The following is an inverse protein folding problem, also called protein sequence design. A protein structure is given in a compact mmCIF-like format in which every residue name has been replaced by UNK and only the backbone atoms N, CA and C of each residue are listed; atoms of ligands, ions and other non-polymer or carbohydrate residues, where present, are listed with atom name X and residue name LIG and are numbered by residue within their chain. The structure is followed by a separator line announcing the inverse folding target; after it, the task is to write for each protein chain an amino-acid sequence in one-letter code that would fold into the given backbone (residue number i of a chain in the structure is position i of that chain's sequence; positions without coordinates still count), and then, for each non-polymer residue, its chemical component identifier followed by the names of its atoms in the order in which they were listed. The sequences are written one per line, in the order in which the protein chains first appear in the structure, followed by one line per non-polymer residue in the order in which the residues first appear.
data_IF_697889979962
#
_entry.id   IF_697889979962
#
_cell.length_a   1.000
_cell.length_b   1.000
_cell.length_c   1.000
_cell.angle_alpha   90.00
_cell.angle_beta   90.00
_cell.angle_gamma   90.00
#
_symmetry.space_group_name_H-M   'P 1'
#
loop_
_entity.id
_entity.type
_entity.pdbx_description
1 polymer ?
#
# COMPACT_ATOMS: atom_id res chain seq x y z
N UNK A 1 -81.33 -10.20 -9.12
CA UNK A 1 -80.70 -10.00 -8.01
C UNK A 1 -79.10 -10.80 -8.04
N UNK A 2 -78.31 -10.66 -8.52
CA UNK A 2 -76.85 -10.76 -8.85
C UNK A 2 -75.85 -10.22 -8.31
N UNK A 3 -75.55 -11.41 -7.46
CA UNK A 3 -74.52 -10.91 -6.08
C UNK A 3 -73.08 -11.81 -6.81
N UNK A 4 -72.42 -10.15 -7.31
CA UNK A 4 -70.72 -10.75 -7.79
C UNK A 4 -70.20 -10.77 -6.07
N UNK A 5 -69.26 -12.17 -6.24
CA UNK A 5 -68.55 -12.12 -5.06
C UNK A 5 -66.83 -11.38 -5.56
N UNK A 6 -66.17 -10.55 -5.34
CA UNK A 6 -65.15 -9.57 -4.88
C UNK A 6 -63.89 -10.44 -4.55
N UNK A 7 -63.15 -11.90 -5.34
CA UNK A 7 -61.99 -11.96 -4.63
C UNK A 7 -60.95 -11.44 -4.20
N UNK A 8 -60.40 -11.16 -2.95
CA UNK A 8 -58.92 -10.20 -2.54
C UNK A 8 -57.70 -10.79 -3.12
N UNK A 9 -57.11 -9.58 -4.22
CA UNK A 9 -55.42 -10.05 -4.74
C UNK A 9 -54.77 -9.69 -3.52
N UNK A 10 -54.22 -10.93 -2.87
CA UNK A 10 -52.90 -10.90 -1.97
C UNK A 10 -51.69 -10.39 -2.72
N UNK A 11 -51.55 -8.96 -2.73
CA UNK A 11 -50.27 -8.74 -3.28
C UNK A 11 -48.87 -8.92 -2.30
N UNK A 12 -48.36 -9.86 -2.91
CA UNK A 12 -47.03 -10.14 -2.19
C UNK A 12 -46.31 -8.95 -2.16
N UNK A 13 -45.81 -8.81 -1.64
CA UNK A 13 -44.32 -7.94 -1.33
C UNK A 13 -43.08 -8.68 -1.20
N UNK A 14 -42.74 -8.63 -2.01
CA UNK A 14 -41.19 -9.45 -2.13
C UNK A 14 -40.59 -8.45 -1.23
N UNK A 15 -40.11 -8.06 -0.15
CA UNK A 15 -38.92 -7.81 0.77
C UNK A 15 -37.58 -7.92 0.19
N UNK A 16 -37.14 -6.52 -0.97
CA UNK A 16 -36.07 -6.77 -1.61
C UNK A 16 -34.91 -6.51 -0.40
N UNK A 17 -33.68 -8.35 -0.03
CA UNK A 17 -32.62 -8.34 0.80
C UNK A 17 -32.46 -6.88 0.42
N UNK A 18 -31.82 -5.87 1.05
CA UNK A 18 -30.99 -4.73 0.80
C UNK A 18 -29.40 -5.45 1.15
N UNK A 19 -29.06 -5.12 -0.10
CA UNK A 19 -27.64 -5.33 0.01
C UNK A 19 -26.61 -4.96 1.22
N UNK A 20 -26.05 -5.29 1.92
CA UNK A 20 -25.52 -3.93 3.27
C UNK A 20 -24.29 -3.47 2.05
N UNK A 21 -24.05 -2.51 2.30
CA UNK A 21 -23.10 -1.02 1.57
C UNK A 21 -22.06 -1.76 1.52
N UNK A 22 -21.27 -1.98 0.99
CA UNK A 22 -19.84 -2.38 0.83
C UNK A 22 -19.09 -1.72 1.38
N UNK A 23 -18.51 -1.86 2.57
CA UNK A 23 -18.25 -1.38 3.73
C UNK A 23 -16.83 -0.20 2.95
N UNK A 24 -17.01 0.81 2.99
CA UNK A 24 -16.39 1.78 2.49
C UNK A 24 -14.62 1.89 2.85
N UNK A 25 -13.95 1.96 1.64
CA UNK A 25 -12.42 2.10 2.81
C UNK A 25 -12.22 3.38 3.21
N UNK A 26 -11.87 2.80 4.76
CA UNK A 26 -11.67 3.86 5.47
C UNK A 26 -11.11 5.28 5.02
N UNK A 27 -11.71 6.08 4.78
CA UNK A 27 -11.47 7.43 4.27
C UNK A 27 -10.43 8.06 5.20
N UNK A 28 -9.20 8.71 4.56
CA UNK A 28 -8.50 9.40 5.11
C UNK A 28 -8.25 10.53 6.35
N UNK A 29 -9.92 10.85 6.65
CA UNK A 29 -10.99 11.52 7.84
C UNK A 29 -10.02 11.93 9.03
N UNK A 30 -9.64 10.56 9.54
CA UNK A 30 -9.27 10.63 10.86
C UNK A 30 -8.23 10.17 11.53
N UNK A 31 -7.03 10.86 11.21
CA UNK A 31 -5.64 10.84 12.13
C UNK A 31 -4.58 11.42 11.57
N UNK A 32 -5.02 12.37 11.14
CA UNK A 32 -3.77 13.53 10.89
C UNK A 32 -3.33 14.02 12.72
N UNK A 33 -2.08 13.11 13.14
CA UNK A 33 -1.68 13.06 14.33
C UNK A 33 -0.51 14.34 14.36
N UNK A 34 0.04 15.01 15.05
CA UNK A 34 0.65 16.66 15.18
C UNK A 34 2.30 16.14 14.82
N UNK A 35 2.75 14.73 14.42
CA UNK A 35 3.70 13.74 14.35
C UNK A 35 3.69 13.55 12.89
N UNK A 36 2.45 13.29 12.65
CA UNK A 36 2.00 13.14 10.92
C UNK A 36 2.01 14.01 10.54
N UNK A 37 1.81 15.24 10.70
CA UNK A 37 1.65 16.56 10.43
C UNK A 37 3.26 17.34 9.97
N UNK A 38 4.07 16.93 11.10
CA UNK A 38 5.60 17.52 11.13
C UNK A 38 6.02 16.91 9.64
N UNK A 39 6.22 15.58 9.73
CA UNK A 39 6.38 14.56 8.80
C UNK A 39 6.22 15.06 7.66
N UNK A 40 4.55 15.55 7.35
CA UNK A 40 4.18 16.12 5.94
C UNK A 40 4.65 17.44 5.49
N UNK A 41 5.19 18.17 6.50
CA UNK A 41 5.26 19.47 6.44
C UNK A 41 7.23 19.04 6.01
N UNK A 42 7.48 18.40 6.57
CA UNK A 42 9.24 18.22 5.96
C UNK A 42 9.08 17.50 4.56
N UNK A 43 7.98 16.81 4.32
CA UNK A 43 8.40 16.30 2.99
C UNK A 43 7.66 17.70 2.04
N UNK A 44 7.08 18.05 2.04
CA UNK A 44 6.99 19.36 1.52
C UNK A 44 7.33 20.47 1.26
N UNK A 45 8.20 20.42 2.46
CA UNK A 45 9.74 21.09 2.48
C UNK A 45 10.76 20.95 1.58
N UNK A 46 10.58 19.67 1.71
CA UNK A 46 11.77 19.04 0.63
C UNK A 46 11.70 18.92 -0.80
N UNK A 47 10.06 19.23 -1.26
CA UNK A 47 9.57 19.23 -2.20
C UNK A 47 10.03 20.68 -2.96
N UNK A 48 9.40 21.37 -2.12
CA UNK A 48 9.68 23.28 -2.11
C UNK A 48 11.38 23.16 -2.26
N UNK A 49 12.17 22.81 -1.74
CA UNK A 49 13.62 23.13 -1.82
C UNK A 49 14.00 22.34 -3.31
N UNK A 50 13.99 21.50 -3.08
CA UNK A 50 14.62 20.73 -4.73
C UNK A 50 13.68 20.92 -5.61
N UNK A 51 12.80 22.05 -5.88
CA UNK A 51 11.64 22.41 -6.63
C UNK A 51 11.27 21.18 -7.76
N UNK A 52 10.63 20.04 -6.97
CA UNK A 52 10.36 18.82 -7.27
C UNK A 52 11.28 17.88 -8.23
N UNK A 53 12.22 18.25 -8.12
CA UNK A 53 13.56 17.39 -9.14
C UNK A 53 13.80 16.16 -8.61
N UNK A 54 12.85 15.11 -8.60
CA UNK A 54 13.03 13.92 -8.09
C UNK A 54 12.24 12.80 -8.89
N UNK A 55 13.30 11.93 -9.04
CA UNK A 55 13.00 10.88 -10.66
C UNK A 55 12.55 9.63 -9.89
N UNK A 56 12.70 9.32 -8.91
CA UNK A 56 12.26 7.87 -8.00
C UNK A 56 11.29 8.31 -6.73
N UNK A 57 9.63 7.52 -6.38
CA UNK A 57 8.99 8.06 -5.44
C UNK A 57 9.14 6.44 -4.42
N UNK A 58 9.43 6.82 -3.26
CA UNK A 58 9.02 5.33 -2.44
C UNK A 58 7.93 5.60 -1.34
N UNK A 59 6.40 5.08 -1.53
CA UNK A 59 5.29 5.61 -0.94
C UNK A 59 4.85 4.44 -0.06
N UNK A 60 5.03 4.95 0.88
CA UNK A 60 4.92 3.41 2.09
C UNK A 60 4.72 3.94 3.63
N UNK A 61 4.69 2.97 4.44
CA UNK A 61 5.11 3.08 6.09
C UNK A 61 6.38 2.99 6.53
N UNK A 62 6.71 2.39 8.02
CA UNK A 62 7.83 2.45 8.48
C UNK A 62 8.77 1.77 8.38
N UNK A 63 8.45 0.68 7.22
CA UNK A 63 9.41 -0.47 6.46
C UNK A 63 9.91 0.26 5.47
N UNK A 64 9.24 1.57 4.83
CA UNK A 64 9.73 2.43 3.54
C UNK A 64 10.41 3.33 4.73
N UNK A 65 10.20 4.05 5.72
CA UNK A 65 10.72 5.13 6.22
C UNK A 65 12.15 4.70 6.98
N UNK A 66 12.14 3.49 7.31
CA UNK A 66 13.44 2.76 7.71
C UNK A 66 14.75 2.77 6.74
N UNK A 67 14.09 2.42 5.80
CA UNK A 67 15.05 2.09 4.63
C UNK A 67 16.45 3.01 4.65
N UNK A 68 16.86 4.17 4.66
CA UNK A 68 17.51 5.39 4.93
C UNK A 68 18.81 4.95 6.56
N UNK A 69 17.77 4.80 7.60
CA UNK A 69 18.21 5.04 8.74
C UNK A 69 18.98 3.35 8.96
N UNK A 70 18.57 2.48 8.40
CA UNK A 70 18.75 0.88 8.79
C UNK A 70 19.14 0.00 8.06
N UNK A 71 19.52 0.90 6.57
CA UNK A 71 20.47 -0.02 5.49
C UNK A 71 20.84 1.45 4.39
N UNK A 72 21.89 2.07 4.85
CA UNK A 72 22.30 3.56 4.22
C UNK A 72 22.72 3.19 2.72
N UNK A 73 24.01 2.11 2.94
CA UNK A 73 24.18 1.29 1.66
C UNK A 73 23.67 0.98 0.94
N UNK A 74 22.41 0.23 1.09
CA UNK A 74 21.47 -0.35 0.60
C UNK A 74 20.74 1.12 -0.68
N UNK A 75 20.00 1.74 0.62
CA UNK A 75 19.69 2.95 -0.25
C UNK A 75 20.17 3.71 -0.87
N UNK A 76 21.65 3.34 -1.11
CA UNK A 76 22.38 4.70 -1.98
C UNK A 76 22.53 4.28 -3.21
N UNK A 77 22.04 3.04 -3.11
CA UNK A 77 22.01 2.47 -4.50
C UNK A 77 20.83 3.07 -5.56
N UNK A 78 19.82 3.87 -4.86
CA UNK A 78 18.72 4.84 -5.28
C UNK A 78 19.26 6.23 -5.68
N UNK A 79 20.31 6.85 -5.50
CA UNK A 79 20.77 8.27 -5.26
C UNK A 79 21.09 8.57 -7.12
N UNK A 80 21.29 7.47 -7.83
CA UNK A 80 21.55 8.24 -8.98
C UNK A 80 19.88 8.49 -9.60
N UNK A 81 19.14 8.27 -8.58
CA UNK A 81 17.27 8.23 -10.00
C UNK A 81 17.04 9.37 -8.15
N UNK A 82 17.49 10.14 -7.60
CA UNK A 82 17.06 11.18 -7.04
C UNK A 82 16.03 10.69 -5.63
N UNK A 83 16.34 10.02 -5.06
CA UNK A 83 14.64 9.46 -4.51
C UNK A 83 14.53 10.18 -3.64
N UNK A 84 12.60 10.37 -3.40
CA UNK A 84 12.30 10.52 -2.33
C UNK A 84 11.29 9.99 -1.35
N UNK A 85 11.73 9.88 -0.08
CA UNK A 85 11.10 8.53 0.67
C UNK A 85 9.84 9.12 1.33
N UNK A 86 9.06 8.94 0.95
CA UNK A 86 7.16 9.24 1.53
C UNK A 86 7.30 8.63 2.75
N UNK A 87 7.99 7.25 3.43
CA UNK A 87 7.68 6.58 4.33
C UNK A 87 7.39 7.19 5.70
N UNK A 88 6.14 6.94 6.52
CA UNK A 88 5.76 7.61 7.44
C UNK A 88 5.88 6.06 8.71
N UNK A 89 6.01 6.11 9.80
CA UNK A 89 6.38 4.86 10.71
C UNK A 89 4.98 4.71 10.91
N UNK A 90 4.15 3.79 10.91
CA UNK A 90 2.98 3.19 11.84
C UNK A 90 1.49 3.74 10.48
N UNK A 91 1.87 4.07 9.35
CA UNK A 91 0.81 4.75 8.94
C UNK A 91 0.16 3.68 8.16
N UNK A 92 -1.33 3.79 7.87
CA UNK A 92 -2.38 2.69 7.07
C UNK A 92 -2.55 3.33 6.10
N UNK A 93 -3.09 3.08 5.28
CA UNK A 93 -3.42 3.44 3.43
C UNK A 93 -3.99 5.14 3.82
N UNK A 94 -5.19 4.67 4.78
CA UNK A 94 -5.75 6.03 5.20
C UNK A 94 -4.89 7.06 5.00
N UNK A 95 -3.93 7.09 5.80
CA UNK A 95 -2.68 8.11 6.26
C UNK A 95 -2.64 8.63 4.74
N UNK A 96 -1.62 7.75 4.27
CA UNK A 96 -1.05 7.82 3.38
C UNK A 96 -1.62 8.31 1.97
N UNK A 97 -2.93 7.79 1.85
CA UNK A 97 -4.05 8.62 0.84
C UNK A 97 -4.22 9.99 0.91
N UNK A 98 -4.29 10.70 2.32
CA UNK A 98 -4.59 11.33 2.95
C UNK A 98 -3.31 12.63 2.42
N UNK A 99 -2.41 12.33 2.45
CA UNK A 99 -0.92 13.02 2.33
C UNK A 99 -0.69 13.30 0.94
N UNK A 100 -0.74 12.23 -0.19
CA UNK A 100 -0.85 12.17 -1.54
C UNK A 100 -2.02 13.67 -1.80
N UNK A 101 -2.98 13.46 -1.47
CA UNK A 101 -4.01 14.22 -1.81
C UNK A 101 -3.76 15.32 -1.13
N UNK A 102 -3.21 15.94 -0.20
CA UNK A 102 -2.90 17.56 0.30
C UNK A 102 -1.02 17.67 0.15
N UNK A 103 -0.44 17.40 -1.17
CA UNK A 103 0.55 18.13 -1.58
C UNK A 103 1.51 17.19 -1.95
N UNK A 104 1.82 16.24 -1.87
CA UNK A 104 3.13 15.35 -1.46
C UNK A 104 3.51 14.89 -2.74
N UNK A 105 2.28 14.98 -3.86
CA UNK A 105 2.49 14.74 -5.34
C UNK A 105 2.70 16.20 -6.33
N UNK A 106 2.43 16.78 -5.45
CA UNK A 106 2.40 18.70 -6.26
C UNK A 106 3.57 18.94 -6.76
N UNK A 107 3.92 19.62 -8.27
CA UNK A 107 5.14 20.00 -8.72
C UNK A 107 6.08 18.84 -8.57
N UNK A 108 5.83 17.78 -8.81
CA UNK A 108 6.75 16.45 -9.10
C UNK A 108 6.77 15.99 -10.08
N UNK A 109 7.80 15.62 -10.75
CA UNK A 109 7.16 14.36 -11.98
C UNK A 109 8.23 13.11 -12.25
N UNK A 110 8.18 11.99 -10.81
CA UNK A 110 9.17 11.24 -11.19
C UNK A 110 8.66 9.91 -12.42
N UNK A 111 9.64 9.21 -12.53
CA UNK A 111 9.23 8.13 -13.62
C UNK A 111 9.14 6.99 -12.90
N UNK A 112 8.89 7.11 -11.57
CA UNK A 112 8.91 5.70 -11.25
C UNK A 112 8.05 5.63 -9.64
N UNK A 113 7.46 5.37 -8.95
CA UNK A 113 6.76 5.11 -7.43
C UNK A 113 6.95 4.20 -7.08
N UNK A 114 7.43 3.30 -6.09
CA UNK A 114 7.45 2.11 -5.90
C UNK A 114 6.77 2.15 -4.34
N UNK A 115 5.51 1.33 -4.70
CA UNK A 115 4.55 1.48 -3.14
C UNK A 115 4.35 -0.08 -2.79
N UNK A 116 4.58 0.31 -1.16
CA UNK A 116 4.66 -0.53 -0.50
C UNK A 116 3.68 -0.51 0.56
N UNK A 117 2.33 -0.78 1.26
CA UNK A 117 1.75 -0.39 2.26
C UNK A 117 0.39 -1.31 2.48
N UNK A 118 0.07 -1.07 3.84
CA UNK A 118 -0.88 -2.00 4.37
C UNK A 118 -0.71 -3.28 5.44
N UNK A 119 0.58 -3.20 5.43
CA UNK A 119 0.66 -4.15 6.84
C UNK A 119 0.04 -3.41 8.29
N UNK A 120 0.23 -2.52 8.22
CA UNK A 120 -0.72 -1.64 9.41
C UNK A 120 -1.78 -1.68 9.66
N UNK A 121 -2.75 -1.78 8.36
CA UNK A 121 -4.29 -1.99 7.98
C UNK A 121 -4.67 -3.40 9.36
N UNK A 122 -3.95 -4.49 8.38
CA UNK A 122 -3.66 -5.70 8.94
C UNK A 122 -3.38 -5.90 10.13
N UNK A 123 -2.49 -5.29 11.10
CA UNK A 123 -1.58 -5.43 12.00
C UNK A 123 -2.40 -4.76 13.32
N UNK A 124 -3.07 -3.52 13.13
CA UNK A 124 -3.77 -2.62 14.04
C UNK A 124 -4.79 -3.09 14.59
N UNK A 125 -5.56 -3.47 13.58
CA UNK A 125 -7.38 -4.12 13.43
C UNK A 125 -7.42 -5.79 12.94
N UNK A 126 -7.58 -6.29 14.13
CA UNK A 126 -7.76 -7.64 14.14
C UNK A 126 -8.94 -7.87 13.25
N UNK A 127 -10.02 -7.12 13.48
CA UNK A 127 -11.50 -7.04 12.34
C UNK A 127 -11.15 -6.30 10.46
N UNK A 128 -9.81 -6.04 10.06
CA UNK A 128 -9.39 -5.94 9.37
C UNK A 128 -9.54 -6.33 8.10
N UNK A 129 -10.27 -6.08 7.20
CA UNK A 129 -10.75 -7.28 6.21
C UNK A 129 -10.00 -7.13 5.32
N UNK A 130 -8.88 -8.16 4.88
CA UNK A 130 -8.08 -8.20 3.57
C UNK A 130 -8.62 -7.19 1.97
N UNK A 131 -9.88 -7.15 2.04
CA UNK A 131 -10.85 -6.80 1.00
C UNK A 131 -10.98 -4.51 1.11
N UNK A 132 -10.33 -4.09 2.73
CA UNK A 132 -10.98 -2.72 2.94
C UNK A 132 -9.00 -2.44 2.88
N UNK A 133 -8.25 -3.12 3.71
CA UNK A 133 -6.65 -2.72 2.61
C UNK A 133 -6.51 -2.64 1.59
N UNK A 134 -6.90 -4.27 0.66
CA UNK A 134 -6.41 -4.00 -0.88
C UNK A 134 -7.51 -2.49 -1.44
N UNK A 135 -8.26 -2.57 -1.25
CA UNK A 135 -9.41 -1.13 -1.82
C UNK A 135 -8.37 0.04 -1.08
N UNK A 136 -7.98 0.22 -0.11
CA UNK A 136 -7.12 1.26 0.41
C UNK A 136 -5.73 2.01 -0.60
N UNK A 137 -5.09 0.06 -0.54
CA UNK A 137 -4.12 0.47 -1.59
C UNK A 137 -4.39 0.88 -3.07
N UNK A 138 -5.65 0.37 -3.56
CA UNK A 138 -6.00 0.66 -5.16
C UNK A 138 -6.45 2.00 -4.90
N UNK A 139 -7.09 2.93 -4.18
CA UNK A 139 -7.16 4.03 -4.20
C UNK A 139 -5.48 5.07 -4.03
N UNK A 140 -4.80 4.51 -3.56
CA UNK A 140 -3.44 5.15 -3.50
C UNK A 140 -2.65 4.94 -5.02
N UNK A 141 -3.15 4.05 -5.59
CA UNK A 141 -2.64 3.82 -7.40
C UNK A 141 -3.49 4.21 -7.98
N UNK A 142 -4.39 4.73 -7.50
CA UNK A 142 -5.24 5.33 -8.28
C UNK A 142 -5.13 6.94 -8.40
N UNK A 143 -4.83 7.31 -6.88
CA UNK A 143 -4.38 8.79 -6.93
C UNK A 143 -3.22 9.40 -7.79
N UNK A 144 -2.33 8.46 -7.30
CA UNK A 144 -1.15 8.29 -8.28
C UNK A 144 -0.95 8.59 -9.48
N UNK A 145 -1.74 7.42 -10.25
CA UNK A 145 -1.99 7.52 -11.85
C UNK A 145 -2.95 8.67 -11.99
N UNK A 146 -3.84 9.76 -11.50
CA UNK A 146 -4.35 10.44 -11.99
C UNK A 146 -3.73 11.93 -11.90
N UNK A 147 -2.71 12.14 -10.47
CA UNK A 147 -1.74 13.38 -10.56
C UNK A 147 -0.72 13.00 -11.08
N UNK A 148 -0.18 12.14 -11.47
CA UNK A 148 1.26 11.78 -11.93
C UNK A 148 0.87 10.51 -13.21
N UNK A 149 0.09 11.02 -14.36
CA UNK A 149 0.34 9.87 -15.07
C UNK A 149 1.08 9.54 -15.97
N UNK A 150 1.96 10.42 -16.58
CA UNK A 150 3.36 9.57 -16.34
C UNK A 150 4.28 8.56 -15.74
N UNK A 151 4.60 8.94 -14.86
CA UNK A 151 4.90 7.92 -13.52
C UNK A 151 4.23 6.61 -13.50
N UNK A 152 5.48 5.39 -13.51
CA UNK A 152 4.65 3.87 -13.92
C UNK A 152 5.13 3.81 -11.93
N UNK A 153 4.38 3.23 -11.78
CA UNK A 153 4.06 2.19 -10.30
C UNK A 153 5.01 0.82 -10.59
N UNK A 154 5.77 0.71 -9.60
CA UNK A 154 6.12 -0.68 -9.10
C UNK A 154 5.22 -0.94 -7.59
N UNK A 155 3.99 -1.34 -7.83
CA UNK A 155 3.25 -1.85 -6.85
C UNK A 155 3.92 -3.28 -6.20
N UNK A 156 4.41 -3.35 -5.05
CA UNK A 156 4.79 -4.37 -4.51
C UNK A 156 3.70 -5.46 -3.30
N UNK A 157 4.21 -6.54 -3.47
CA UNK A 157 3.36 -7.02 -2.04
C UNK A 157 3.71 -6.58 -0.91
N UNK A 158 2.50 -6.81 0.07
CA UNK A 158 2.91 -6.43 1.30
C UNK A 158 3.98 -7.43 2.06
N UNK A 159 4.83 -7.57 2.71
CA UNK A 159 5.78 -7.84 3.14
C UNK A 159 4.99 -8.97 3.98
N UNK A 160 5.81 -10.11 4.20
CA UNK A 160 5.32 -11.30 5.22
C UNK A 160 5.40 -10.91 6.69
N UNK A 161 4.76 -10.89 7.59
CA UNK A 161 4.57 -10.38 9.04
C UNK A 161 4.30 -12.10 9.98
N UNK A 162 4.77 -11.72 10.77
CA UNK A 162 4.81 -13.11 12.30
C UNK A 162 6.31 -13.93 11.18
N UNK A 163 6.78 -14.75 12.27
CA UNK A 163 7.53 -16.19 12.19
C UNK A 163 6.70 -17.00 11.56
N UNK A 164 5.98 -17.62 12.08
CA UNK A 164 5.12 -19.13 11.29
C UNK A 164 4.10 -18.73 9.88
N UNK A 165 4.35 -19.25 9.44
CA UNK A 165 3.52 -19.84 8.19
C UNK A 165 1.94 -19.93 8.32
N UNK A 166 1.41 -20.22 9.76
CA UNK A 166 0.15 -20.69 9.96
C UNK A 166 -0.37 -19.44 10.95
N UNK A 167 0.55 -18.66 11.56
CA UNK A 167 -0.21 -17.15 11.62
C UNK A 167 -1.14 -17.00 10.95
N UNK A 168 -2.61 -16.61 11.58
CA UNK A 168 -3.62 -15.72 10.96
C UNK A 168 -3.49 -14.39 10.26
N UNK A 169 -2.24 -13.69 10.58
CA UNK A 169 -2.00 -12.40 10.36
C UNK A 169 -1.59 -12.91 8.66
N UNK A 170 -0.44 -14.13 8.70
CA UNK A 170 0.16 -14.33 6.74
C UNK A 170 -1.13 -14.13 5.91
N UNK A 171 -2.27 -15.63 6.34
CA UNK A 171 -2.99 -15.76 5.34
C UNK A 171 -3.53 -14.13 5.53
N UNK A 172 -4.13 -13.28 6.39
CA UNK A 172 -4.68 -11.88 5.82
C UNK A 172 -3.82 -11.37 4.68
N UNK A 173 -2.21 -11.24 5.10
CA UNK A 173 -1.67 -10.38 4.02
C UNK A 173 -1.60 -11.27 2.85
N UNK A 174 -1.57 -12.76 2.16
CA UNK A 174 -1.56 -13.29 1.53
C UNK A 174 -2.85 -12.67 0.16
N UNK A 175 -4.22 -13.02 0.79
CA UNK A 175 -5.16 -12.53 0.73
C UNK A 175 -5.07 -11.21 -0.18
N UNK A 176 -4.71 -10.13 0.89
CA UNK A 176 -4.43 -8.85 0.51
C UNK A 176 -3.89 -9.04 -1.10
N UNK A 177 -2.67 -9.05 -0.80
CA UNK A 177 -1.81 -9.65 -2.34
C UNK A 177 -2.42 -10.22 -3.16
N UNK A 178 -3.11 -11.08 -3.31
CA UNK A 178 -4.02 -11.71 -4.35
C UNK A 178 -4.73 -10.36 -4.65
N UNK A 179 -5.19 -9.97 -3.94
CA UNK A 179 -6.66 -8.56 -4.23
C UNK A 179 -5.70 -7.51 -4.57
N UNK A 180 -4.81 -7.12 -4.34
CA UNK A 180 -3.97 -6.32 -4.69
C UNK A 180 -3.44 -5.73 -5.92
N UNK A 181 -2.82 -7.68 -6.54
CA UNK A 181 -2.29 -8.33 -7.76
C UNK A 181 -2.94 -7.95 -8.87
N UNK A 182 -3.98 -7.68 -8.66
CA UNK A 182 -4.74 -7.27 -9.65
C UNK A 182 -5.21 -5.99 -10.45
N UNK A 183 -4.34 -5.31 -9.70
CA UNK A 183 -4.01 -3.90 -9.98
C UNK A 183 -3.16 -3.82 -11.44
N UNK A 184 -2.01 -5.09 -11.49
CA UNK A 184 -1.16 -4.66 -12.69
C UNK A 184 -1.99 -4.89 -13.93
N UNK A 185 -1.51 -3.82 -14.65
CA UNK A 185 -2.19 -3.78 -15.88
C UNK A 185 -0.90 -4.01 -17.14
N UNK A 186 0.47 -4.08 -16.57
CA UNK A 186 1.37 -4.81 -17.53
C UNK A 186 1.85 -3.26 -18.18
N UNK A 187 1.86 -1.95 -18.06
CA UNK A 187 2.38 -0.67 -18.39
C UNK A 187 2.74 0.19 -17.45
N UNK A 188 1.54 0.44 -16.78
CA UNK A 188 2.09 1.67 -15.96
C UNK A 188 1.85 1.35 -14.08
N UNK A 189 1.15 0.29 -14.42
CA UNK A 189 0.97 -0.28 -12.66
C UNK A 189 1.77 -1.79 -12.96
N UNK A 190 2.61 -2.04 -12.80
CA UNK A 190 3.52 -3.09 -12.60
C UNK A 190 3.42 -4.02 -10.80
N UNK A 191 2.48 -4.41 -10.47
CA UNK A 191 2.55 -5.97 -9.41
C UNK A 191 3.89 -6.57 -9.63
N UNK A 192 4.58 -6.99 -8.19
CA UNK A 192 5.40 -7.40 -7.98
C UNK A 192 5.82 -8.17 -6.67
N UNK A 193 5.72 -9.56 -6.71
CA UNK A 193 5.24 -10.34 -5.72
C UNK A 193 7.17 -10.07 -4.95
N UNK A 194 7.20 -10.54 -4.19
CA UNK A 194 8.64 -10.34 -3.20
C UNK A 194 8.53 -11.07 -1.96
N UNK A 195 7.35 -11.61 -1.62
CA UNK A 195 7.23 -12.07 -0.43
C UNK A 195 7.79 -13.58 -0.34
N UNK A 196 8.11 -14.19 -1.42
CA UNK A 196 8.81 -15.26 -1.34
C UNK A 196 10.62 -15.18 -0.78
N UNK A 197 11.55 -14.28 -0.83
CA UNK A 197 12.59 -14.13 -0.67
C UNK A 197 12.91 -13.60 0.67
N UNK A 198 11.85 -13.00 1.28
CA UNK A 198 12.36 -13.01 2.76
C UNK A 198 12.13 -14.37 3.57
N UNK A 199 11.55 -15.39 2.71
CA UNK A 199 11.28 -16.62 3.66
C UNK A 199 12.12 -17.95 3.50
N UNK A 200 12.26 -18.73 4.58
CA UNK A 200 12.90 -20.25 4.19
C UNK A 200 11.81 -20.86 3.06
N UNK A 201 12.51 -21.97 2.19
CA UNK A 201 11.50 -23.02 1.89
C UNK A 201 9.97 -23.51 2.74
N UNK A 202 10.21 -23.85 3.90
CA UNK A 202 9.35 -23.66 4.60
C UNK A 202 8.44 -22.50 5.19
N UNK A 203 8.08 -21.60 4.56
CA UNK A 203 7.33 -20.42 4.89
C UNK A 203 7.92 -19.80 5.92
N UNK A 204 9.07 -19.82 6.85
CA UNK A 204 9.30 -18.85 7.52
C UNK A 204 10.14 -17.56 8.10
N UNK A 205 9.31 -16.55 8.21
CA UNK A 205 10.39 -15.59 8.39
C UNK A 205 11.26 -15.71 9.70
N UNK A 206 12.33 -15.82 9.15
CA UNK A 206 13.61 -15.41 10.47
C UNK A 206 13.84 -13.87 10.67
N UNK A 207 14.26 -13.79 12.27
CA UNK A 207 14.71 -13.19 12.80
C UNK A 207 15.92 -12.44 12.32
N UNK A 208 16.79 -13.40 11.71
CA UNK A 208 17.71 -12.90 10.85
C UNK A 208 17.86 -11.96 9.55
N UNK A 209 16.48 -11.41 9.56
CA UNK A 209 15.74 -11.03 8.20
C UNK A 209 14.63 -9.77 8.58
N UNK A 210 14.36 -10.02 9.63
CA UNK A 210 13.25 -9.48 10.30
C UNK A 210 13.27 -9.78 11.59
N UNK A 211 14.01 -8.99 12.62
CA UNK A 211 14.31 -9.47 14.23
C UNK A 211 12.78 -9.28 15.05
N UNK A 212 12.21 -8.22 14.90
CA UNK A 212 10.42 -8.50 14.91
C UNK A 212 9.88 -9.43 14.63
N UNK A 213 9.75 -9.97 13.35
CA UNK A 213 8.81 -10.22 12.39
C UNK A 213 7.88 -9.53 12.11
N UNK A 214 8.51 -8.15 11.41
CA UNK A 214 7.46 -7.12 10.82
C UNK A 214 9.04 -5.77 10.34
N UNK A 215 9.63 -5.65 10.83
CA UNK A 215 10.50 -4.61 9.79
C UNK A 215 11.79 -5.20 9.84
N UNK A 216 12.58 -5.13 8.56
CA UNK A 216 13.53 -5.62 7.67
C UNK A 216 15.07 -5.03 8.18
N UNK A 217 16.39 -5.77 8.49
CA UNK A 217 17.31 -5.06 9.45
C UNK A 217 17.65 -4.97 7.83
N UNK A 218 19.23 -4.90 8.24
CA UNK A 218 20.08 -4.42 6.42
C UNK A 218 19.72 -5.48 5.91
N UNK A 219 20.02 -7.21 5.78
CA UNK A 219 20.02 -8.28 5.26
C UNK A 219 18.57 -8.09 4.59
N UNK A 220 17.67 -8.19 5.23
CA UNK A 220 16.16 -7.75 5.08
C UNK A 220 16.22 -6.44 3.82
N UNK A 221 17.06 -5.42 3.94
CA UNK A 221 16.91 -4.39 3.15
C UNK A 221 17.87 -4.79 1.64
N UNK A 222 18.97 -5.33 1.45
CA UNK A 222 19.18 -5.80 0.66
C UNK A 222 18.88 -7.13 -0.14
N UNK A 223 17.96 -7.40 0.40
CA UNK A 223 16.79 -8.35 -0.29
C UNK A 223 15.59 -8.02 -0.91
N UNK A 224 15.11 -6.98 -0.23
CA UNK A 224 14.47 -6.06 -0.69
C UNK A 224 15.12 -5.52 -2.35
N UNK A 225 16.32 -4.94 -2.22
CA UNK A 225 16.75 -4.26 -3.21
C UNK A 225 17.28 -5.13 -4.30
N UNK A 226 17.74 -6.29 -4.31
CA UNK A 226 18.19 -7.72 -5.16
C UNK A 226 16.90 -8.10 -6.08
N UNK A 227 16.16 -8.11 -5.15
CA UNK A 227 14.86 -8.62 -5.51
C UNK A 227 13.69 -7.42 -6.66
N UNK A 228 14.24 -6.13 -6.66
CA UNK A 228 13.21 -4.59 -7.18
C UNK A 228 14.03 -4.07 -7.76
N UNK A 229 15.53 -4.33 -7.77
CA UNK A 229 16.69 -3.97 -8.70
C UNK A 229 16.75 -4.01 -10.55
N UNK A 230 16.30 -5.37 -10.93
CA UNK A 230 16.25 -5.54 -12.03
C UNK A 230 14.65 -5.25 -12.88
N UNK A 231 13.67 -4.68 -12.09
CA UNK A 231 12.64 -3.98 -12.48
C UNK A 231 12.64 -2.38 -12.64
N UNK A 232 13.00 -2.20 -11.72
CA UNK A 232 13.44 -0.78 -11.48
C UNK A 232 14.23 0.05 -12.43
N UNK A 233 15.46 -0.75 -12.41
CA UNK A 233 16.12 -0.29 -13.89
C UNK A 233 15.52 -0.35 -15.17
N UNK A 234 14.74 -0.87 -15.17
CA UNK A 234 14.27 -1.32 -16.41
C UNK A 234 13.19 -0.25 -16.88
N UNK A 235 12.00 0.29 -15.74
CA UNK A 235 11.24 1.33 -15.87
C UNK A 235 11.59 2.55 -15.34
N UNK A 236 12.79 2.85 -14.59
CA UNK A 236 13.44 4.38 -14.82
C UNK A 236 14.78 4.47 -16.56
N UNK A 237 14.08 3.78 -17.71
CA UNK A 237 15.09 4.13 -18.86
C UNK A 237 14.04 4.85 -19.24
#
# INVERSE_FOLDING_TARGET
MSCRFLSPIILATLAGVAALPAAEPRTPETAVTPVLITRHSTFMKQIADAKGDFDFLLVGDSITDGWPSKSKETYAAFAPWKPLNLGISGERTEQVLWRLLNGELDGIHPKVAMVMIGTNNLGHAADEKPEWAAAGVAKIVETIRTKLPNTKILLLSIFPRSEKPTDGIRARVTATNDLIAKLHDGKMVIYKDITAAFLTPEGVLTKEVMPDGLHPNAKGYQIWLDAVKPTLDELMK
#
